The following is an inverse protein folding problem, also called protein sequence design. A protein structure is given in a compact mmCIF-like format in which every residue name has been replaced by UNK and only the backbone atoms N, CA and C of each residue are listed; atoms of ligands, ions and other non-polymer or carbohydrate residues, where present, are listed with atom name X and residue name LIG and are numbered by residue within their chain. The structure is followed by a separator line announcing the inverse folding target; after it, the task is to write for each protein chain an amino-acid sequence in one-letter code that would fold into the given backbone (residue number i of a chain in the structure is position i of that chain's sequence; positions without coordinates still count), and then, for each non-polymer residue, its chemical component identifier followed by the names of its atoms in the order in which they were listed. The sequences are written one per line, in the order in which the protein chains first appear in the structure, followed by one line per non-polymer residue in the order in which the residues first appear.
data_IF_049375121711
#
_entry.id   IF_049375121711
#
_cell.length_a   1.000
_cell.length_b   1.000
_cell.length_c   1.000
_cell.angle_alpha   90.00
_cell.angle_beta   90.00
_cell.angle_gamma   90.00
#
_symmetry.space_group_name_H-M   'P 1'
#
loop_
_entity.id
_entity.type
_entity.pdbx_description
1 polymer ?
#
# COMPACT_ATOMS: atom_id res chain seq x y z
N UNK A 1 -10.17 -6.04 10.14
CA UNK A 1 -9.91 -4.44 10.22
C UNK A 1 -8.59 -4.42 9.21
N UNK A 2 -7.11 -5.05 9.95
CA UNK A 2 -5.93 -4.48 8.87
C UNK A 2 -5.94 -4.93 7.75
N UNK A 3 -6.59 -6.48 7.32
CA UNK A 3 -6.16 -7.52 6.45
C UNK A 3 -7.14 -6.78 5.43
N UNK A 4 -8.22 -6.41 5.85
CA UNK A 4 -9.44 -5.84 4.87
C UNK A 4 -8.88 -4.54 4.13
N UNK A 5 -8.63 -3.59 4.83
CA UNK A 5 -7.85 -2.59 4.42
C UNK A 5 -6.95 -2.90 3.09
N UNK A 6 -5.88 -3.80 3.64
CA UNK A 6 -4.95 -4.86 2.23
C UNK A 6 -5.81 -5.01 1.00
N UNK A 7 -6.54 -5.96 1.59
CA UNK A 7 -7.57 -6.46 0.34
C UNK A 7 -8.30 -5.46 -0.87
N UNK A 8 -8.88 -4.16 0.19
CA UNK A 8 -9.33 -3.38 -0.69
C UNK A 8 -8.62 -2.32 -1.51
N UNK A 9 -7.27 -2.48 -0.83
CA UNK A 9 -6.35 -2.05 -2.02
C UNK A 9 -5.79 -2.95 -2.95
N UNK A 10 -5.80 -4.13 -2.88
CA UNK A 10 -5.40 -5.16 -4.10
C UNK A 10 -6.61 -4.92 -4.98
N UNK A 11 -8.14 -4.97 -4.74
CA UNK A 11 -9.30 -4.63 -5.35
C UNK A 11 -9.23 -3.67 -6.07
N UNK A 12 -8.93 -2.32 -5.50
CA UNK A 12 -8.53 -1.02 -6.24
C UNK A 12 -7.21 -1.17 -7.19
N UNK A 13 -6.82 -2.31 -7.31
CA UNK A 13 -5.42 -2.54 -8.19
C UNK A 13 -6.19 -3.31 -9.74
N UNK A 14 -7.28 -3.47 -9.07
CA UNK A 14 -7.79 -4.59 -10.24
C UNK A 14 -7.52 -3.98 -11.45
N UNK A 15 -7.06 -4.25 -12.32
CA UNK A 15 -7.18 -3.63 -13.66
C UNK A 15 -6.27 -1.96 -14.12
N UNK A 16 -5.62 -2.27 -13.14
CA UNK A 16 -5.17 -0.64 -13.14
C UNK A 16 -4.21 -0.33 -14.77
N UNK A 17 -3.95 -1.17 -14.97
CA UNK A 17 -2.49 -1.62 -15.96
C UNK A 17 -3.63 -1.25 -17.21
N UNK A 18 -4.37 -1.72 -17.50
CA UNK A 18 -5.72 -1.46 -18.42
C UNK A 18 -6.41 0.06 -18.34
N UNK A 19 -6.01 1.15 -17.19
CA UNK A 19 -6.77 1.82 -17.19
C UNK A 19 -5.79 3.35 -17.86
N UNK A 20 -6.67 4.28 -18.60
CA UNK A 20 -5.83 5.06 -18.77
C UNK A 20 -5.19 5.93 -18.03
N UNK A 21 -4.26 7.01 -17.80
CA UNK A 21 -3.38 7.76 -16.89
C UNK A 21 -4.19 8.32 -15.75
N UNK A 22 -5.03 8.94 -16.31
CA UNK A 22 -6.31 10.00 -15.27
C UNK A 22 -6.74 9.03 -14.01
N UNK A 23 -7.57 8.17 -14.78
CA UNK A 23 -7.78 6.76 -14.03
C UNK A 23 -6.49 6.63 -13.31
N UNK A 24 -5.22 5.85 -13.70
CA UNK A 24 -4.27 5.55 -13.03
C UNK A 24 -4.20 6.28 -11.48
N UNK A 25 -4.20 7.47 -12.05
CA UNK A 25 -3.88 8.43 -11.06
C UNK A 25 -4.71 8.45 -9.87
N UNK A 26 -6.68 8.39 -9.93
CA UNK A 26 -7.23 8.55 -9.15
C UNK A 26 -7.12 7.54 -8.18
N UNK A 27 -6.43 5.66 -8.92
CA UNK A 27 -6.96 4.80 -7.51
C UNK A 27 -5.79 4.45 -6.84
N UNK A 28 -4.22 5.49 -7.59
CA UNK A 28 -3.36 5.27 -6.82
C UNK A 28 -3.86 6.71 -5.72
N UNK A 29 -4.24 7.24 -6.02
CA UNK A 29 -5.01 8.42 -4.45
C UNK A 29 -5.84 8.00 -3.94
N UNK A 30 -7.10 6.76 -4.17
CA UNK A 30 -7.72 5.92 -3.42
C UNK A 30 -6.94 5.24 -2.67
N UNK A 31 -6.03 4.29 -2.85
CA UNK A 31 -4.81 3.47 -2.22
C UNK A 31 -4.51 4.18 -1.34
N UNK A 32 -3.91 5.17 -1.62
CA UNK A 32 -3.24 6.23 -0.40
C UNK A 32 -4.27 6.77 1.00
N UNK A 33 -5.87 7.19 0.40
CA UNK A 33 -6.50 7.64 1.13
C UNK A 33 -7.31 6.07 2.36
N UNK A 34 -7.11 4.83 1.08
CA UNK A 34 -7.37 3.53 2.29
C UNK A 34 -6.21 3.58 2.90
N UNK A 35 -5.01 3.13 2.64
CA UNK A 35 -3.90 2.72 3.42
C UNK A 35 -3.82 4.16 4.35
N UNK A 36 -4.28 5.58 4.42
CA UNK A 36 -4.04 6.44 5.21
C UNK A 36 -4.21 6.02 6.74
N UNK A 37 -5.80 5.39 6.84
CA UNK A 37 -6.35 4.04 7.66
C UNK A 37 -5.67 3.53 8.47
N UNK A 38 -4.65 2.56 7.77
CA UNK A 38 -3.63 1.95 8.42
C UNK A 38 -3.28 1.88 10.08
N UNK A 39 -3.68 1.19 10.99
CA UNK A 39 -3.35 1.43 12.40
C UNK A 39 -1.59 0.82 12.82
N UNK A 40 -1.15 2.12 13.13
CA UNK A 40 0.32 2.29 13.25
C UNK A 40 0.66 0.86 14.34
N UNK A 41 1.26 0.05 14.28
CA UNK A 41 1.52 -0.48 15.25
C UNK A 41 2.03 -0.08 16.59
N UNK A 42 2.68 0.94 17.24
CA UNK A 42 2.85 1.46 18.28
C UNK A 42 3.46 2.59 17.88
N UNK A 43 3.80 3.36 19.21
CA UNK A 43 4.41 4.95 19.28
C UNK A 43 5.32 5.16 19.13
N UNK A 44 6.29 6.55 18.35
CA UNK A 44 7.51 6.67 18.00
C UNK A 44 8.26 5.94 18.88
N UNK A 45 8.43 5.86 20.52
CA UNK A 45 9.08 5.47 20.84
C UNK A 45 9.00 4.43 21.76
N UNK A 46 8.21 3.29 21.62
CA UNK A 46 8.20 2.14 22.01
C UNK A 46 8.66 1.17 21.60
N UNK A 47 9.37 0.18 22.19
CA UNK A 47 9.71 -0.98 21.16
C UNK A 47 8.76 -1.68 20.72
N UNK A 48 8.43 -1.82 19.67
CA UNK A 48 7.31 -2.92 19.24
C UNK A 48 7.39 -4.18 18.73
N UNK A 49 7.66 -5.48 20.33
CA UNK A 49 7.67 -6.46 20.15
C UNK A 49 6.62 -7.39 18.96
N UNK A 50 5.81 -6.89 18.45
CA UNK A 50 5.27 -7.60 17.26
C UNK A 50 5.50 -7.17 15.84
N UNK A 51 6.87 -8.19 15.62
CA UNK A 51 7.76 -7.26 14.44
C UNK A 51 6.69 -7.96 13.46
N UNK A 52 5.80 -9.12 13.35
CA UNK A 52 4.58 -9.27 11.99
C UNK A 52 4.27 -8.13 11.38
N UNK A 53 3.53 -7.78 12.58
CA UNK A 53 2.88 -6.06 12.84
C UNK A 53 3.55 -4.56 12.07
N UNK A 54 4.63 -5.08 12.43
CA UNK A 54 5.46 -4.14 12.09
C UNK A 54 5.83 -4.37 10.98
N UNK A 55 6.32 -5.11 10.31
CA UNK A 55 6.72 -5.69 9.07
C UNK A 55 5.70 -5.67 7.93
N UNK A 56 3.99 -5.77 8.48
CA UNK A 56 3.34 -5.18 7.81
C UNK A 56 3.17 -3.96 7.43
N UNK A 57 3.18 -3.03 8.45
CA UNK A 57 3.11 -1.51 8.38
C UNK A 57 4.23 -0.72 7.88
N UNK A 58 5.49 -1.35 7.50
CA UNK A 58 6.18 -1.14 6.92
C UNK A 58 6.20 -1.50 5.27
N UNK A 59 5.78 -2.20 5.12
CA UNK A 59 5.06 -2.66 3.52
C UNK A 59 3.76 -1.70 2.73
N UNK A 60 2.99 -1.60 3.88
CA UNK A 60 2.14 -0.48 3.94
C UNK A 60 2.72 0.84 3.99
N UNK A 61 3.45 1.29 4.23
CA UNK A 61 4.28 2.58 4.23
C UNK A 61 4.97 2.88 2.65
N UNK A 62 5.12 1.93 2.48
CA UNK A 62 6.29 2.09 1.26
C UNK A 62 5.04 2.09 -0.06
N UNK A 63 3.45 1.17 -0.31
CA UNK A 63 3.22 1.16 -0.80
C UNK A 63 2.08 2.61 -1.07
N UNK A 64 1.93 3.07 0.22
CA UNK A 64 2.16 4.70 -0.25
C UNK A 64 2.84 5.36 -0.80
N UNK A 65 4.12 5.27 -0.12
CA UNK A 65 5.01 6.36 -1.11
C UNK A 65 5.58 5.94 -2.47
N UNK A 66 5.56 4.74 -3.01
CA UNK A 66 5.57 4.36 -4.37
C UNK A 66 4.27 5.15 -4.60
N UNK A 67 3.07 5.11 -4.60
CA UNK A 67 2.16 5.79 -5.13
C UNK A 67 1.99 7.37 -4.90
N UNK A 68 2.86 7.64 -4.22
CA UNK A 68 3.10 9.04 -3.96
C UNK A 68 3.79 9.22 -5.29
N UNK A 69 5.33 8.38 -5.51
CA UNK A 69 6.66 9.18 -5.93
C UNK A 69 5.82 9.02 -7.79
N UNK A 70 4.97 8.23 -8.12
CA UNK A 70 4.14 8.18 -9.37
C UNK A 70 3.58 9.62 -9.53
N UNK A 71 2.82 9.63 -8.48
CA UNK A 71 1.73 10.60 -8.76
C UNK A 71 2.74 12.05 -9.16
N UNK A 72 3.89 12.30 -8.51
CA UNK A 72 4.63 12.98 -8.85
C UNK A 72 5.56 13.26 -10.01
N UNK A 73 5.69 11.82 -10.93
CA UNK A 73 6.18 11.83 -11.97
C UNK A 73 7.57 11.11 -11.33
N UNK A 74 8.27 10.77 -10.25
CA UNK A 74 9.44 10.07 -10.06
C UNK A 74 9.49 9.03 -10.60
N UNK A 75 8.55 8.37 -10.83
CA UNK A 75 8.54 6.81 -11.09
C UNK A 75 7.32 6.58 -11.98
N UNK A 76 7.32 5.62 -12.93
CA UNK A 76 6.24 5.79 -13.75
C UNK A 76 5.37 4.48 -13.16
N UNK A 77 4.00 4.47 -13.82
CA UNK A 77 2.96 3.84 -13.62
C UNK A 77 2.88 2.47 -13.65
N UNK A 78 3.47 1.84 -14.59
CA UNK A 78 3.84 0.10 -14.32
C UNK A 78 4.95 -0.10 -13.57
N UNK A 79 5.63 1.15 -12.58
CA UNK A 79 6.31 0.47 -11.34
C UNK A 79 5.83 0.62 -10.59
N UNK A 80 5.46 1.71 -10.25
CA UNK A 80 4.66 1.77 -9.20
C UNK A 80 3.55 1.00 -8.81
N UNK A 81 2.72 0.38 -10.19
CA UNK A 81 1.49 -0.57 -9.60
C UNK A 81 2.65 -1.91 -9.02
N UNK A 82 3.58 -2.58 -9.70
CA UNK A 82 4.48 -3.89 -8.81
C UNK A 82 4.76 -3.42 -8.09
N UNK A 83 5.69 -2.18 -7.51
CA UNK A 83 6.18 -2.02 -6.03
C UNK A 83 5.04 -2.35 -5.26
N UNK A 84 3.64 -1.29 -5.48
CA UNK A 84 2.43 -1.40 -4.63
C UNK A 84 2.14 -2.91 -4.15
N UNK A 85 2.05 -3.27 -5.48
CA UNK A 85 1.30 -4.69 -5.38
C UNK A 85 2.10 -6.02 -4.61
N UNK A 86 2.99 -5.79 -4.88
CA UNK A 86 4.48 -6.68 -3.80
C UNK A 86 4.05 -6.28 -2.75
N UNK A 87 4.18 -5.52 -2.49
CA UNK A 87 4.20 -4.53 -1.04
C UNK A 87 3.09 -5.07 -0.29
N UNK A 88 1.60 -4.73 -0.90
CA UNK A 88 0.72 -5.34 -0.18
C UNK A 88 0.40 -6.89 -0.93
N UNK A 89 1.11 -7.80 -1.50
CA UNK A 89 1.35 -9.11 -1.03
C UNK A 89 1.56 -9.77 0.33
N UNK A 90 2.76 -8.85 0.14
CA UNK A 90 3.99 -8.99 1.60
C UNK A 90 3.14 -8.57 2.61
N UNK A 91 2.28 -7.64 2.95
CA UNK A 91 1.75 -7.01 3.78
C UNK A 91 0.60 -8.41 4.14
N UNK A 92 -0.30 -8.82 3.39
CA UNK A 92 -1.25 -9.58 3.60
C UNK A 92 -0.60 -11.14 3.84
N UNK A 93 0.69 -11.39 3.54
CA UNK A 93 1.31 -12.18 4.29
C UNK A 93 1.61 -12.71 5.84
N UNK A 94 2.13 -11.46 6.18
CA UNK A 94 2.99 -11.41 7.07
C UNK A 94 0.99 -11.05 8.40
N UNK A 95 -0.24 -10.90 7.84
CA UNK A 95 -1.32 -10.85 8.34
C UNK A 95 -1.63 -12.20 8.46
N UNK A 96 -1.98 -13.03 7.78
CA UNK A 96 -2.32 -14.39 7.00
C UNK A 96 -1.61 -15.50 8.06
N UNK A 97 -0.83 -15.18 8.64
CA UNK A 97 -0.01 -16.25 9.05
C UNK A 97 0.59 -15.53 10.60
#
# INVERSE_FOLDING_TARGET
MKKEIVKNCMDSLAGFDLCEWREQKQTLISVIDVLRNYPKPHTKKEICTNTKNLGAYLFISNSRNACKLCINGFIGSCEAYQLVSKNLESALSLLID
#
